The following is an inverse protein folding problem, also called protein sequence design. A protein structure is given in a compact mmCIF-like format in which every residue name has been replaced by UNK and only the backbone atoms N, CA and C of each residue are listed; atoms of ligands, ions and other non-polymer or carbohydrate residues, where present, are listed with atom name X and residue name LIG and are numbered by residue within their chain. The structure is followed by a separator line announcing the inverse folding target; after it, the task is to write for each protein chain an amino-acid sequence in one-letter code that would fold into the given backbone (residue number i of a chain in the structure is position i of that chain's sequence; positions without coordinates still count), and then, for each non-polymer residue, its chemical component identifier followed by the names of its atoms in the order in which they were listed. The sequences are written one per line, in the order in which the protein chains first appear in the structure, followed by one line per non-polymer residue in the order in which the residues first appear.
data_IF_494404631481
#
_entry.id   IF_494404631481
#
_cell.length_a   1.000
_cell.length_b   1.000
_cell.length_c   1.000
_cell.angle_alpha   90.00
_cell.angle_beta   90.00
_cell.angle_gamma   90.00
#
_symmetry.space_group_name_H-M   'P 1'
#
loop_
_entity.id
_entity.type
_entity.pdbx_description
1 polymer ?
#
# COMPACT_ATOMS: atom_id res chain seq x y z
N UNK A 1 -2.22 9.79 -8.96
CA UNK A 1 -0.70 10.11 -8.92
C UNK A 1 -0.68 9.02 -7.67
N UNK A 2 0.06 7.94 -8.21
CA UNK A 2 0.00 7.33 -7.17
C UNK A 2 1.44 7.13 -6.37
N UNK A 3 2.69 7.36 -5.05
CA UNK A 3 3.94 7.00 -4.56
C UNK A 3 3.81 5.82 -4.25
N UNK A 4 5.14 4.78 -4.73
CA UNK A 4 4.86 3.55 -4.11
C UNK A 4 6.26 3.69 -3.17
N UNK A 5 6.21 2.99 -1.53
CA UNK A 5 6.69 3.12 -0.76
C UNK A 5 7.58 1.53 -0.38
N UNK A 6 8.75 0.96 -0.59
CA UNK A 6 9.27 -0.31 -0.71
C UNK A 6 8.47 -1.14 -1.66
N UNK A 7 8.42 -2.42 -1.56
CA UNK A 7 8.27 -3.52 -2.24
C UNK A 7 6.46 -3.08 -2.60
N UNK A 8 5.82 -3.42 -0.86
CA UNK A 8 4.63 -4.15 -0.60
C UNK A 8 3.23 -2.26 -0.49
N UNK A 9 3.85 -1.58 -0.32
CA UNK A 9 3.13 -0.16 0.26
C UNK A 9 2.83 0.77 -1.05
N UNK A 10 1.37 1.12 -1.44
CA UNK A 10 0.66 1.91 -2.66
C UNK A 10 0.09 3.20 -2.17
N UNK A 11 0.66 4.33 -1.96
CA UNK A 11 -0.30 5.47 -1.54
C UNK A 11 -0.97 6.38 -2.89
N UNK A 12 -2.02 6.43 -2.55
CA UNK A 12 -3.30 6.70 -3.26
C UNK A 12 -3.93 8.23 -2.55
N UNK A 13 -3.53 9.01 -3.50
CA UNK A 13 -3.80 10.52 -2.58
C UNK A 13 -5.36 10.65 -2.07
N UNK A 14 -6.34 10.62 -3.10
CA UNK A 14 -7.62 10.64 -2.54
C UNK A 14 -8.59 9.84 -3.60
N UNK A 15 -9.54 8.91 -3.06
CA UNK A 15 -10.42 8.11 -3.28
C UNK A 15 -11.64 7.24 -2.73
N UNK A 16 -12.76 7.07 -2.94
CA UNK A 16 -13.74 6.31 -2.39
C UNK A 16 -13.09 5.13 -1.96
N UNK A 17 -14.06 4.38 -1.17
CA UNK A 17 -13.89 3.25 -0.36
C UNK A 17 -13.73 2.42 -1.86
N UNK A 18 -14.37 2.05 -2.93
CA UNK A 18 -15.38 1.44 -3.94
C UNK A 18 -13.95 1.40 -4.78
N UNK A 19 -13.56 2.56 -5.01
CA UNK A 19 -12.30 2.43 -5.87
C UNK A 19 -11.40 1.90 -5.54
N UNK A 20 -10.97 2.51 -4.54
CA UNK A 20 -9.80 1.71 -3.31
C UNK A 20 -10.08 0.27 -3.64
N UNK A 21 -11.34 -0.69 -3.79
CA UNK A 21 -11.19 -2.16 -3.71
C UNK A 21 -11.35 -2.42 -4.84
N UNK A 22 -11.58 -1.44 -6.43
CA UNK A 22 -11.40 -2.13 -7.44
C UNK A 22 -10.18 -1.83 -7.82
N UNK A 23 -9.09 -1.34 -7.42
CA UNK A 23 -7.92 -1.38 -7.75
C UNK A 23 -7.53 -2.37 -7.36
N UNK A 24 -7.38 -3.09 -5.87
CA UNK A 24 -6.54 -3.70 -5.34
C UNK A 24 -6.79 -4.77 -5.75
N UNK A 25 -8.19 -5.54 -5.92
CA UNK A 25 -8.51 -6.29 -7.10
C UNK A 25 -7.79 -6.59 -8.19
N UNK A 26 -7.74 -5.36 -8.90
CA UNK A 26 -6.94 -5.52 -10.56
C UNK A 26 -5.43 -6.15 -10.30
N UNK A 27 -4.98 -5.33 -9.09
CA UNK A 27 -3.46 -5.69 -8.93
C UNK A 27 -3.19 -7.18 -8.29
N UNK A 28 -4.12 -7.64 -7.74
CA UNK A 28 -4.25 -8.82 -7.41
C UNK A 28 -4.52 -9.99 -8.47
N UNK A 29 -5.31 -9.41 -9.44
CA UNK A 29 -5.17 -10.63 -10.44
C UNK A 29 -4.30 -10.50 -11.34
N UNK A 30 -3.32 -9.40 -11.56
CA UNK A 30 -2.26 -9.13 -12.09
C UNK A 30 -1.00 -10.12 -11.25
N UNK A 31 -0.66 -10.07 -10.32
CA UNK A 31 0.06 -10.61 -9.73
C UNK A 31 -0.04 -12.21 -9.71
N UNK A 32 -1.45 -12.76 -9.44
CA UNK A 32 -2.11 -14.53 -9.58
C UNK A 32 -1.77 -14.43 -10.89
N UNK A 33 -2.01 -13.63 -12.33
CA UNK A 33 -1.57 -14.28 -13.15
C UNK A 33 0.23 -14.12 -13.75
N UNK A 34 0.90 -13.61 -13.11
CA UNK A 34 2.61 -13.35 -12.85
C UNK A 34 2.98 -14.67 -12.06
N UNK A 35 2.39 -14.95 -11.07
CA UNK A 35 2.64 -16.29 -9.88
C UNK A 35 3.58 -15.40 -9.02
N UNK A 36 3.24 -14.35 -8.53
CA UNK A 36 4.20 -13.59 -7.90
C UNK A 36 2.95 -13.42 -6.25
N UNK A 37 3.85 -14.35 -5.55
CA UNK A 37 2.97 -14.49 -4.03
C UNK A 37 3.33 -13.05 -3.16
N UNK A 38 2.92 -11.94 -3.41
CA UNK A 38 3.02 -10.36 -2.62
C UNK A 38 1.85 -10.50 -2.11
N UNK A 39 1.64 -9.84 -1.05
CA UNK A 39 0.59 -9.21 -0.33
C UNK A 39 1.23 -7.05 -0.86
N UNK A 40 -0.40 -6.66 -1.05
CA UNK A 40 -0.05 -5.56 -1.19
C UNK A 40 -0.92 -4.64 0.00
N UNK A 41 -0.36 -3.58 0.75
CA UNK A 41 -0.96 -2.44 1.00
C UNK A 41 -1.53 -1.49 0.42
N UNK A 42 -2.48 -1.20 0.17
CA UNK A 42 -2.97 0.18 -0.72
C UNK A 42 -3.84 1.61 0.50
N UNK A 43 -3.14 2.35 0.76
CA UNK A 43 -3.04 3.28 1.43
C UNK A 43 -3.53 4.84 1.50
N UNK A 44 -4.40 5.60 1.75
CA UNK A 44 -4.90 7.24 1.34
C UNK A 44 -3.40 7.88 2.41
N UNK A 45 -2.84 8.78 1.32
CA UNK A 45 -1.72 9.72 1.97
C UNK A 45 -2.34 9.61 3.41
N UNK A 46 -3.39 10.66 3.76
CA UNK A 46 -3.95 10.80 4.68
C UNK A 46 -3.52 9.74 5.92
N UNK A 47 -3.72 8.97 5.53
CA UNK A 47 -3.68 7.92 6.52
C UNK A 47 -2.42 7.44 6.81
N UNK A 48 -1.32 7.45 5.96
CA UNK A 48 -0.01 6.77 6.04
C UNK A 48 0.33 7.89 6.68
N UNK A 49 0.44 9.47 6.72
CA UNK A 49 0.84 10.48 7.57
C UNK A 49 0.22 10.74 8.98
N UNK A 50 -1.28 10.23 8.69
CA UNK A 50 -1.45 10.22 10.41
C UNK A 50 -0.89 9.24 11.18
N UNK A 51 -0.18 8.20 10.78
CA UNK A 51 0.17 7.12 11.34
C UNK A 51 1.34 6.58 11.05
N UNK A 52 2.01 7.30 10.56
CA UNK A 52 3.81 7.06 9.79
C UNK A 52 4.60 6.62 11.33
N UNK A 53 4.26 7.46 12.44
CA UNK A 53 4.74 7.58 14.15
C UNK A 53 3.62 6.78 14.58
N UNK A 54 2.79 5.92 14.06
CA UNK A 54 2.11 5.16 15.31
C UNK A 54 3.10 3.48 15.28
N UNK A 55 3.35 3.00 15.93
CA UNK A 55 4.32 1.89 16.28
C UNK A 55 3.20 0.59 16.34
N UNK A 56 2.10 0.96 16.73
CA UNK A 56 1.14 -0.10 16.91
C UNK A 56 0.69 -0.59 15.40
N UNK A 57 0.99 0.63 14.10
CA UNK A 57 -0.02 0.04 13.05
C UNK A 57 1.52 -0.41 12.19
N UNK A 58 0.84 -1.65 11.26
CA UNK A 58 1.80 -2.09 10.27
C UNK A 58 2.60 -1.16 8.94
N UNK A 59 1.74 -0.18 8.91
CA UNK A 59 2.26 0.71 8.21
C UNK A 59 3.34 1.22 8.65
N UNK A 60 3.77 1.41 9.42
CA UNK A 60 5.00 1.83 10.22
C UNK A 60 6.16 0.68 9.94
N UNK A 61 5.82 -0.49 10.10
CA UNK A 61 7.14 -1.45 10.17
C UNK A 61 7.50 -1.59 8.00
N UNK A 62 6.49 -1.00 7.40
CA UNK A 62 6.28 -1.23 6.39
C UNK A 62 6.94 -0.13 5.62
N UNK A 63 6.57 0.64 5.92
CA UNK A 63 7.46 2.25 5.66
C UNK A 63 9.03 2.21 6.46
N UNK A 64 9.09 1.48 7.08
CA UNK A 64 10.70 1.51 7.89
C UNK A 64 11.64 0.49 6.83
N UNK A 65 11.07 -0.66 6.86
CA UNK A 65 11.68 -2.37 5.94
C UNK A 65 11.53 -1.82 4.42
N UNK A 66 10.58 -1.11 4.11
CA UNK A 66 10.96 -0.54 2.74
C UNK A 66 11.42 0.38 2.32
N UNK A 67 12.55 1.02 3.45
CA UNK A 67 14.02 2.00 2.93
C UNK A 67 14.94 0.86 3.24
N UNK A 68 15.79 0.74 1.85
CA UNK A 68 17.21 -0.17 1.89
C UNK A 68 17.60 1.04 2.50
N UNK A 69 18.57 0.46 3.74
CA UNK A 69 19.88 1.53 4.11
C UNK A 69 21.01 1.80 2.94
#
# INVERSE_FOLDING_TARGET
MGIKYGEDLFIWEQGNFAKKRKIITQIKRKLIEAKIPNDILLQSKSVVENRIKDVGYLIYYVIKEGVEI
#
